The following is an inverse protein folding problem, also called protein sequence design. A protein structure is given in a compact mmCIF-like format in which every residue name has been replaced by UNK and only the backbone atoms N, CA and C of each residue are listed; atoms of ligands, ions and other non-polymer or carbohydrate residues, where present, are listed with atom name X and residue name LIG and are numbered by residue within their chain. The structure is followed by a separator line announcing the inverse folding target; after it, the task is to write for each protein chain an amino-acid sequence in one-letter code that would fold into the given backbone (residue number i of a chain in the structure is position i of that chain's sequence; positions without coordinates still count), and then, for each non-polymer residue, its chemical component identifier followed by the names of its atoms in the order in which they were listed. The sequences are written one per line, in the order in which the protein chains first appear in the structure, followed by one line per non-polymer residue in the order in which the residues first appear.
data_IF_567226283293
#
_entry.id   IF_567226283293
#
_cell.length_a   1.000
_cell.length_b   1.000
_cell.length_c   1.000
_cell.angle_alpha   90.00
_cell.angle_beta   90.00
_cell.angle_gamma   90.00
#
_symmetry.space_group_name_H-M   'P 1'
#
loop_
_entity.id
_entity.type
_entity.pdbx_description
1 polymer ?
#
# COMPACT_ATOMS: atom_id res chain seq x y z
N UNK A 1 -49.52 -48.54 64.17
CA UNK A 1 -48.16 -47.91 63.46
C UNK A 1 -48.88 -46.70 62.24
N UNK A 2 -47.71 -45.57 62.97
CA UNK A 2 -48.10 -44.61 60.93
C UNK A 2 -47.24 -44.46 60.51
N UNK A 3 -47.39 -44.42 59.42
CA UNK A 3 -46.77 -44.21 58.10
C UNK A 3 -46.05 -42.70 57.97
N UNK A 4 -45.04 -42.49 58.04
CA UNK A 4 -44.91 -41.16 58.17
C UNK A 4 -44.09 -40.99 56.66
N UNK A 5 -44.57 -40.40 55.56
CA UNK A 5 -44.45 -39.92 54.17
C UNK A 5 -43.30 -38.98 54.60
N UNK A 6 -41.88 -38.69 53.58
CA UNK A 6 -41.29 -37.72 53.88
C UNK A 6 -41.25 -37.53 52.58
N UNK A 7 -41.87 -36.07 52.37
CA UNK A 7 -42.20 -35.59 50.69
C UNK A 7 -40.42 -35.00 50.39
N UNK A 8 -39.27 -35.24 50.02
CA UNK A 8 -38.66 -34.63 49.15
C UNK A 8 -38.79 -33.44 48.35
N UNK A 9 -38.70 -31.59 48.70
CA UNK A 9 -38.24 -30.97 47.92
C UNK A 9 -37.30 -30.96 47.00
N UNK A 10 -37.25 -31.24 45.72
CA UNK A 10 -36.52 -30.95 44.85
C UNK A 10 -36.21 -29.87 44.53
N UNK A 11 -35.17 -29.02 44.56
CA UNK A 11 -35.28 -27.52 44.39
C UNK A 11 -34.59 -27.75 43.22
N UNK A 12 -35.24 -27.12 42.07
CA UNK A 12 -34.32 -27.32 40.76
C UNK A 12 -33.55 -25.93 40.74
N UNK A 13 -32.18 -25.49 40.79
CA UNK A 13 -31.24 -24.95 40.49
C UNK A 13 -31.41 -24.59 39.38
N UNK A 14 -32.05 -23.10 38.98
CA UNK A 14 -32.26 -22.47 37.07
C UNK A 14 -30.60 -21.91 37.57
N UNK A 15 -29.89 -22.62 36.88
CA UNK A 15 -28.25 -21.91 36.29
C UNK A 15 -29.19 -20.92 35.22
N UNK A 16 -29.46 -19.07 35.74
CA UNK A 16 -29.28 -18.49 34.77
C UNK A 16 -27.93 -18.37 34.06
N UNK A 17 -27.70 -18.86 32.35
CA UNK A 17 -27.18 -18.76 31.15
C UNK A 17 -27.28 -17.31 31.32
N UNK A 18 -25.85 -16.63 32.11
CA UNK A 18 -25.40 -15.16 31.69
C UNK A 18 -25.25 -15.27 29.99
N UNK A 19 -25.74 -14.05 29.41
CA UNK A 19 -25.06 -13.94 28.32
C UNK A 19 -23.63 -14.07 27.72
N UNK A 20 -23.00 -14.45 26.84
CA UNK A 20 -21.79 -14.29 26.69
C UNK A 20 -21.42 -12.80 26.39
N UNK A 21 -19.96 -12.53 27.18
CA UNK A 21 -19.73 -10.92 26.53
C UNK A 21 -19.79 -10.64 25.68
N UNK A 22 -19.91 -8.81 25.47
CA UNK A 22 -19.91 -8.89 23.84
C UNK A 22 -18.24 -8.97 23.16
N UNK A 23 -18.32 -9.12 21.96
CA UNK A 23 -16.49 -9.27 21.76
C UNK A 23 -15.78 -8.35 21.57
N UNK A 24 -14.78 -8.39 21.82
CA UNK A 24 -13.83 -7.23 22.20
C UNK A 24 -14.23 -5.84 21.09
N UNK A 25 -13.89 -5.05 20.87
CA UNK A 25 -13.77 -4.13 20.10
C UNK A 25 -12.08 -4.01 19.38
N UNK A 26 -12.11 -4.91 18.16
CA UNK A 26 -11.29 -4.85 17.12
C UNK A 26 -10.76 -3.94 16.79
N UNK A 27 -11.66 -2.32 16.77
CA UNK A 27 -11.20 -1.67 15.55
C UNK A 27 -10.18 -0.58 15.64
N UNK A 28 -9.41 -0.52 14.52
CA UNK A 28 -7.84 0.50 14.81
C UNK A 28 -8.23 1.45 15.47
N UNK A 29 -7.53 2.10 16.44
CA UNK A 29 -6.98 2.89 17.04
C UNK A 29 -7.02 4.51 15.79
N UNK A 30 -7.45 5.50 16.17
CA UNK A 30 -7.16 6.87 15.22
C UNK A 30 -6.04 6.87 14.75
N UNK A 31 -4.90 6.51 15.20
CA UNK A 31 -3.59 6.75 15.09
C UNK A 31 -2.72 5.66 14.57
N UNK A 32 -3.11 4.46 14.21
CA UNK A 32 -2.71 3.00 13.55
C UNK A 32 -2.36 3.07 12.41
N UNK A 33 -2.37 4.68 11.69
CA UNK A 33 -1.50 4.76 10.44
C UNK A 33 -0.53 5.52 10.30
N UNK A 34 -0.01 5.97 11.72
CA UNK A 34 1.39 6.79 11.92
C UNK A 34 2.79 5.96 10.95
N UNK A 35 3.31 7.08 10.08
CA UNK A 35 4.18 6.32 9.27
C UNK A 35 5.29 5.63 10.16
N UNK A 36 5.76 4.45 9.76
CA UNK A 36 7.33 3.71 10.04
C UNK A 36 8.30 4.31 10.11
N UNK A 37 8.31 5.23 9.26
CA UNK A 37 9.33 5.69 8.48
C UNK A 37 10.27 7.18 9.19
N UNK A 38 9.56 7.25 10.29
CA UNK A 38 9.84 8.08 11.82
C UNK A 38 10.39 9.75 11.45
N UNK A 39 9.48 10.07 9.72
CA UNK A 39 10.10 11.37 8.86
C UNK A 39 9.09 12.45 9.97
N UNK A 40 9.45 13.27 9.73
CA UNK A 40 8.65 14.67 10.58
C UNK A 40 7.72 15.44 9.46
N UNK A 41 7.10 15.88 9.77
CA UNK A 41 6.57 17.40 8.87
C UNK A 41 6.54 16.93 6.83
N UNK A 42 6.10 17.73 6.65
CA UNK A 42 5.64 17.30 5.17
C UNK A 42 6.87 17.88 4.43
N UNK A 43 6.55 17.77 2.87
CA UNK A 43 7.26 18.85 1.77
C UNK A 43 6.21 18.56 0.16
N UNK A 44 6.13 19.51 -0.39
CA UNK A 44 5.74 19.51 -1.77
C UNK A 44 7.02 20.51 -2.75
N UNK A 45 7.26 19.76 -3.48
CA UNK A 45 8.14 19.59 -4.85
C UNK A 45 7.27 19.54 -6.37
N UNK A 46 7.53 20.47 -7.15
CA UNK A 46 7.12 20.23 -8.38
C UNK A 46 7.88 19.38 -9.15
N UNK A 47 7.77 18.36 -10.18
CA UNK A 47 7.70 17.28 -10.66
C UNK A 47 8.24 17.46 -12.37
N UNK A 48 7.06 18.14 -12.90
CA UNK A 48 6.66 18.70 -14.25
C UNK A 48 5.72 19.57 -14.08
N UNK A 49 5.77 20.24 -15.23
CA UNK A 49 4.79 21.49 -15.49
C UNK A 49 3.18 20.91 -14.67
N UNK A 50 2.83 21.61 -14.06
CA UNK A 50 1.75 21.78 -13.00
C UNK A 50 1.42 20.10 -12.20
N UNK A 51 2.57 19.92 -12.47
CA UNK A 51 2.54 17.98 -11.22
C UNK A 51 3.10 17.99 -10.25
N UNK A 52 3.17 17.62 -9.15
CA UNK A 52 3.84 17.84 -8.33
C UNK A 52 3.40 16.40 -7.12
N UNK A 53 4.55 16.41 -6.14
CA UNK A 53 4.23 15.44 -5.06
C UNK A 53 4.38 16.10 -4.14
N UNK A 54 3.65 15.31 -2.95
CA UNK A 54 3.22 16.00 -1.52
C UNK A 54 3.95 14.79 -0.64
N UNK A 55 4.02 15.17 0.23
CA UNK A 55 4.75 13.89 1.56
C UNK A 55 3.98 14.39 2.52
N UNK A 56 3.44 13.44 3.37
CA UNK A 56 3.58 13.61 4.90
C UNK A 56 4.00 12.31 5.43
N UNK A 57 5.02 13.08 6.77
CA UNK A 57 5.74 12.13 7.53
C UNK A 57 6.95 11.13 6.57
N UNK A 58 6.53 9.60 6.30
CA UNK A 58 7.17 8.75 5.49
C UNK A 58 6.08 8.80 4.21
N UNK A 59 4.49 9.08 3.80
CA UNK A 59 4.32 8.82 3.04
C UNK A 59 4.22 9.89 1.93
N UNK A 60 4.10 9.26 0.49
CA UNK A 60 3.83 10.64 -0.77
C UNK A 60 3.06 9.88 -1.70
N UNK A 61 2.04 11.07 -1.90
CA UNK A 61 1.56 11.28 -3.11
C UNK A 61 1.89 11.69 -4.21
N UNK A 62 0.59 12.30 -5.31
CA UNK A 62 0.98 13.57 -6.31
C UNK A 62 -0.14 14.01 -6.41
N UNK A 63 -0.13 15.29 -6.78
CA UNK A 63 -1.25 15.80 -7.63
C UNK A 63 -0.84 16.53 -8.63
N UNK A 64 -2.02 16.89 -9.91
CA UNK A 64 -2.01 17.17 -10.59
C UNK A 64 -2.95 18.43 -11.29
N UNK A 65 -2.18 19.74 -11.60
CA UNK A 65 -3.19 20.88 -11.62
C UNK A 65 -3.60 21.00 -13.22
N UNK A 66 -5.18 20.95 -13.07
CA UNK A 66 -5.43 21.10 -14.98
C UNK A 66 -6.64 22.64 -15.28
N UNK A 67 -6.87 22.80 -16.11
CA UNK A 67 -7.72 23.60 -16.68
C UNK A 67 -8.85 23.92 -16.30
N UNK A 68 -9.18 22.58 -15.34
CA UNK A 68 -10.57 22.26 -15.52
C UNK A 68 -10.91 21.61 -13.74
N UNK A 69 -9.58 21.81 -12.93
CA UNK A 69 -9.53 21.22 -11.76
C UNK A 69 -7.91 20.37 -11.34
N UNK A 70 -8.08 19.66 -9.81
CA UNK A 70 -7.12 19.05 -9.37
C UNK A 70 -7.34 17.36 -9.63
N UNK A 71 -6.34 16.76 -10.19
CA UNK A 71 -6.60 15.36 -10.02
C UNK A 71 -5.71 15.08 -8.96
N UNK A 72 -6.15 14.88 -7.61
CA UNK A 72 -4.96 14.29 -6.28
C UNK A 72 -5.07 12.67 -6.24
N UNK A 73 -3.64 12.04 -5.44
CA UNK A 73 -3.97 11.02 -4.76
C UNK A 73 -3.81 10.55 -3.80
N UNK A 74 -4.46 9.41 -3.60
CA UNK A 74 -3.87 9.14 -1.55
C UNK A 74 -4.10 10.60 -0.44
N UNK A 75 -5.14 10.38 0.19
CA UNK A 75 -5.11 11.62 0.35
C UNK A 75 -4.12 11.30 2.57
N UNK A 76 -3.56 10.29 2.30
CA UNK A 76 -2.44 9.29 3.54
C UNK A 76 -3.72 9.78 4.68
N UNK A 77 -3.77 10.63 5.60
CA UNK A 77 -4.27 11.19 6.67
C UNK A 77 -5.24 12.13 7.10
N UNK A 78 -6.06 12.32 7.91
CA UNK A 78 -7.14 13.27 7.91
C UNK A 78 -5.90 14.93 8.05
N UNK A 79 -4.88 15.00 8.79
CA UNK A 79 -4.04 15.88 8.95
C UNK A 79 -3.31 15.81 7.48
N UNK A 80 -2.73 15.22 7.12
CA UNK A 80 -2.22 14.62 5.60
C UNK A 80 -3.23 15.63 4.51
N UNK A 81 -3.93 15.12 4.76
CA UNK A 81 -5.24 15.58 3.55
C UNK A 81 -6.03 17.19 3.63
N UNK A 82 -5.77 17.94 5.10
CA UNK A 82 -6.11 18.89 5.30
C UNK A 82 -4.47 19.89 4.48
N UNK A 83 -2.99 19.64 5.01
CA UNK A 83 -2.38 20.07 4.45
C UNK A 83 -2.27 20.00 2.87
N UNK A 84 -2.53 18.88 2.29
CA UNK A 84 -2.32 18.60 1.34
C UNK A 84 -3.01 19.60 0.30
N UNK A 85 -4.58 19.93 1.24
CA UNK A 85 -5.40 20.94 0.33
C UNK A 85 -5.12 22.33 0.41
N UNK A 86 -3.91 22.80 1.42
CA UNK A 86 -3.33 23.84 1.83
C UNK A 86 -1.87 23.79 0.68
N UNK A 87 -1.53 23.08 0.40
CA UNK A 87 -0.98 23.17 -0.57
C UNK A 87 -1.36 22.84 -1.96
N UNK A 88 -1.99 23.01 -1.92
CA UNK A 88 -2.98 22.77 -3.85
C UNK A 88 -3.51 23.87 -3.33
N UNK A 89 -4.03 24.81 -2.47
CA UNK A 89 -4.30 26.27 -2.75
C UNK A 89 -3.04 27.42 -2.56
N UNK A 90 -1.69 26.88 -2.69
CA UNK A 90 -0.83 27.82 -3.18
C UNK A 90 -0.36 28.04 -4.37
N UNK A 91 -0.98 26.80 -5.64
CA UNK A 91 -0.70 26.43 -6.85
C UNK A 91 -1.83 26.98 -7.26
N UNK A 92 -2.89 26.90 -6.95
CA UNK A 92 -4.58 27.27 -7.91
C UNK A 92 -5.74 27.45 -6.72
N UNK A 93 -6.36 27.90 -7.15
CA UNK A 93 -8.03 28.02 -6.45
C UNK A 93 -8.73 27.33 -6.70
N UNK A 94 -8.72 26.14 -8.04
CA UNK A 94 -9.05 25.44 -8.47
C UNK A 94 -9.56 24.05 -7.72
N UNK A 95 -10.75 23.40 -7.91
CA UNK A 95 -11.62 22.00 -6.79
C UNK A 95 -10.16 21.01 -7.24
N UNK A 96 -10.53 20.19 -5.95
CA UNK A 96 -10.37 18.95 -5.87
C UNK A 96 -11.03 18.14 -7.16
N UNK A 97 -10.90 17.80 -8.13
CA UNK A 97 -12.27 16.97 -8.97
C UNK A 97 -11.99 15.06 -8.91
N UNK A 98 -10.69 15.19 -8.90
CA UNK A 98 -10.60 13.41 -8.36
C UNK A 98 -9.47 13.11 -7.44
N UNK A 99 -10.12 11.92 -7.03
CA UNK A 99 -8.81 11.93 -6.22
C UNK A 99 -9.11 10.23 -5.93
N UNK A 100 -7.81 9.62 -6.77
CA UNK A 100 -7.40 8.21 -7.23
C UNK A 100 -6.42 7.76 -5.66
N UNK A 101 -7.41 6.26 -5.35
CA UNK A 101 -6.62 5.58 -4.73
C UNK A 101 -4.94 4.48 -5.33
N UNK A 102 -4.46 4.35 -4.80
CA UNK A 102 -3.04 3.56 -5.68
C UNK A 102 -3.32 2.64 -4.99
N UNK A 103 -3.95 1.77 -3.86
CA UNK A 103 -4.01 0.45 -3.29
C UNK A 103 -4.83 0.69 -2.03
N UNK A 104 -4.96 -0.54 -1.34
CA UNK A 104 -5.48 -0.34 -0.79
C UNK A 104 -4.99 0.25 1.09
N UNK A 105 -3.81 -0.04 1.13
CA UNK A 105 -2.74 0.60 2.31
C UNK A 105 -3.86 1.72 3.00
N UNK A 106 -4.10 1.52 4.29
CA UNK A 106 -4.28 2.51 4.71
C UNK A 106 -3.50 4.26 5.38
N UNK A 107 -2.13 3.73 5.25
CA UNK A 107 -1.08 5.17 5.07
C UNK A 107 -1.19 5.82 3.70
N UNK A 108 -1.82 5.20 2.95
CA UNK A 108 -2.24 5.76 1.63
C UNK A 108 -3.38 6.46 1.50
N UNK A 109 -4.95 5.95 1.96
CA UNK A 109 -5.90 6.01 1.46
C UNK A 109 -7.17 6.88 2.45
N UNK A 110 -6.59 7.13 3.62
CA UNK A 110 -7.37 7.17 5.01
C UNK A 110 -7.43 9.14 4.69
N UNK A 111 -8.41 9.30 5.38
CA UNK A 111 -8.78 10.98 5.85
C UNK A 111 -9.06 12.15 4.19
N UNK A 112 -9.70 11.55 3.41
CA UNK A 112 -10.09 11.90 2.09
C UNK A 112 -11.32 12.53 2.36
N UNK A 113 -11.77 12.57 3.59
CA UNK A 113 -13.33 13.42 3.48
C UNK A 113 -13.24 14.79 2.94
N UNK A 114 -12.40 15.87 3.69
CA UNK A 114 -12.27 16.63 2.86
C UNK A 114 -12.20 17.14 1.53
N UNK A 115 -11.79 16.27 0.45
CA UNK A 115 -11.81 16.58 -0.54
C UNK A 115 -13.64 15.66 -0.83
N UNK A 116 -13.99 14.54 -0.40
CA UNK A 116 -15.14 14.30 -0.50
C UNK A 116 -16.43 15.23 -0.16
N UNK A 117 -16.19 16.11 0.81
CA UNK A 117 -17.50 17.57 1.20
C UNK A 117 -17.06 18.74 0.41
N UNK A 118 -15.93 18.59 -1.00
CA UNK A 118 -15.17 19.49 -1.64
C UNK A 118 -16.23 18.69 -2.84
N UNK A 119 -16.74 17.88 -2.98
CA UNK A 119 -17.09 17.20 -4.17
C UNK A 119 -16.51 16.66 -5.22
N UNK A 120 -15.26 16.01 -4.65
CA UNK A 120 -14.33 15.18 -5.61
C UNK A 120 -14.64 13.87 -5.86
N UNK A 121 -14.66 13.50 -6.89
CA UNK A 121 -15.16 11.70 -7.39
C UNK A 121 -13.71 11.02 -7.00
N UNK A 122 -14.02 9.67 -5.94
CA UNK A 122 -13.13 9.16 -5.59
C UNK A 122 -13.05 7.95 -6.55
N UNK A 123 -12.05 7.07 -7.01
CA UNK A 123 -11.89 6.74 -8.05
C UNK A 123 -10.84 5.23 -7.07
N UNK A 124 -11.03 3.97 -7.41
CA UNK A 124 -10.48 2.75 -7.22
C UNK A 124 -10.22 1.35 -8.30
N UNK A 125 -9.39 0.77 -7.98
CA UNK A 125 -9.59 -0.37 -8.52
C UNK A 125 -10.52 -1.40 -8.27
N UNK A 126 -11.23 -1.88 -8.76
CA UNK A 126 -12.38 -2.89 -8.36
C UNK A 126 -11.86 -3.78 -7.34
N UNK A 127 -11.01 -4.45 -7.16
CA UNK A 127 -10.40 -5.64 -6.34
C UNK A 127 -10.10 -4.89 -4.94
N UNK A 128 -9.80 -3.94 -4.46
CA UNK A 128 -9.75 -2.93 -3.48
C UNK A 128 -11.03 -2.96 -2.82
N UNK A 129 -12.15 -3.14 -3.09
CA UNK A 129 -13.36 -3.11 -2.55
C UNK A 129 -13.70 -3.78 -1.72
N UNK A 130 -13.02 -5.63 -1.98
CA UNK A 130 -13.14 -6.46 -1.15
C UNK A 130 -12.23 -5.94 0.40
N UNK A 131 -11.35 -5.50 0.13
CA UNK A 131 -9.97 -4.71 1.36
C UNK A 131 -11.06 -3.99 1.98
N UNK A 132 -11.56 -2.57 1.52
CA UNK A 132 -12.32 -1.85 1.97
C UNK A 132 -13.19 -2.23 2.99
N UNK A 133 -14.04 -3.60 2.19
CA UNK A 133 -15.19 -3.85 3.51
C UNK A 133 -14.61 -5.29 4.69
N UNK A 134 -13.54 -6.17 3.98
CA UNK A 134 -12.79 -6.70 5.31
C UNK A 134 -12.12 -5.92 6.09
N UNK A 135 -12.26 -4.73 5.86
CA UNK A 135 -11.18 -4.21 7.06
C UNK A 135 -11.69 -2.45 7.14
N UNK A 136 -12.89 -2.21 7.48
CA UNK A 136 -13.54 -0.69 7.55
C UNK A 136 -12.77 -0.03 8.33
N UNK A 137 -12.63 1.37 7.77
CA UNK A 137 -11.72 2.40 8.61
C UNK A 137 -12.85 3.62 8.92
N UNK A 138 -13.13 4.43 9.72
CA UNK A 138 -14.10 5.70 10.08
C UNK A 138 -13.46 6.80 8.63
N UNK A 139 -12.24 6.78 8.71
CA UNK A 139 -11.64 7.70 7.79
C UNK A 139 -11.28 7.34 6.66
N UNK A 140 -11.91 6.05 6.27
CA UNK A 140 -11.86 5.62 4.91
C UNK A 140 -13.06 6.36 3.84
N UNK A 141 -12.73 7.09 2.71
CA UNK A 141 -14.32 7.59 1.87
C UNK A 141 -14.32 6.57 1.04
N UNK A 142 -15.22 5.70 1.04
CA UNK A 142 -15.64 4.99 -0.55
C UNK A 142 -15.75 5.23 -1.76
N UNK A 143 -14.39 4.52 -2.44
CA UNK A 143 -14.88 5.28 -3.73
C UNK A 143 -15.84 5.24 -4.95
N UNK A 144 -16.74 6.73 -5.35
CA UNK A 144 -17.85 6.67 -6.36
C UNK A 144 -17.57 5.91 -7.68
N UNK A 145 -16.12 5.55 -7.97
CA UNK A 145 -16.11 4.76 -9.80
C UNK A 145 -14.96 3.85 -9.32
N UNK A 146 -15.78 2.62 -9.83
CA UNK A 146 -14.20 1.15 -9.68
C UNK A 146 -14.27 1.19 -11.21
N UNK A 147 -13.24 0.39 -11.39
CA UNK A 147 -12.60 0.14 -13.02
C UNK A 147 -12.12 -1.51 -12.61
N UNK A 148 -11.95 -2.07 -13.71
CA UNK A 148 -11.11 -3.42 -13.64
C UNK A 148 -10.19 -3.09 -14.61
N UNK A 149 -8.79 -3.60 -15.09
CA UNK A 149 -7.65 -3.79 -15.43
C UNK A 149 -7.28 -2.22 -15.47
N UNK A 150 -6.91 -1.79 -17.10
CA UNK A 150 -6.68 0.40 -17.03
C UNK A 150 -7.73 0.65 -17.02
N UNK A 151 -8.14 1.97 -16.56
CA UNK A 151 -8.71 2.96 -16.86
C UNK A 151 -7.39 4.44 -16.45
N UNK A 152 -8.51 5.85 -17.36
CA UNK A 152 -8.09 6.81 -18.02
C UNK A 152 -9.06 8.10 -17.35
N UNK A 153 -8.20 9.02 -16.49
CA UNK A 153 -9.01 10.38 -16.32
C UNK A 153 -8.71 11.04 -17.19
N UNK A 154 -9.80 11.94 -18.07
CA UNK A 154 -9.13 13.09 -18.70
C UNK A 154 -10.03 14.02 -17.84
N UNK A 155 -9.25 15.23 -17.57
CA UNK A 155 -9.66 16.68 -17.03
C UNK A 155 -8.91 17.69 -17.50
N UNK A 156 -9.94 18.10 -18.46
CA UNK A 156 -9.20 20.03 -18.72
C UNK A 156 -7.84 19.41 -19.86
N UNK A 157 -8.50 18.90 -20.76
CA UNK A 157 -7.09 18.55 -21.68
C UNK A 157 -6.04 17.47 -21.58
N UNK A 158 -6.03 16.97 -20.20
CA UNK A 158 -4.86 16.45 -19.52
C UNK A 158 -5.39 14.87 -19.15
N UNK A 159 -4.80 13.54 -19.46
CA UNK A 159 -5.04 12.86 -19.35
C UNK A 159 -4.14 12.01 -18.32
N UNK A 160 -4.68 11.26 -17.24
CA UNK A 160 -4.05 10.16 -16.64
C UNK A 160 -4.46 8.70 -16.55
N UNK A 161 -3.42 8.15 -16.83
CA UNK A 161 -3.57 6.66 -17.24
C UNK A 161 -3.05 5.72 -15.49
N UNK A 162 -4.54 5.06 -15.38
CA UNK A 162 -4.40 3.65 -14.63
C UNK A 162 -4.08 2.81 -14.69
N UNK A 163 -2.94 1.93 -14.58
CA UNK A 163 -2.25 1.07 -15.26
C UNK A 163 -2.10 -0.16 -14.10
N UNK A 164 -2.87 -1.21 -14.50
CA UNK A 164 -3.05 -2.49 -13.23
C UNK A 164 -2.09 -3.19 -14.03
N UNK A 165 -1.11 -3.44 -12.89
CA UNK A 165 -0.46 -5.10 -14.23
C UNK A 165 -0.37 -6.28 -13.05
N UNK A 166 -1.52 -6.70 -12.55
CA UNK A 166 -2.09 -7.46 -11.64
C UNK A 166 -1.73 -7.54 -10.54
N UNK A 167 -1.77 -8.72 -9.79
CA UNK A 167 -1.25 -8.86 -8.18
C UNK A 167 -0.29 -8.44 -8.20
N UNK A 168 0.82 -7.49 -7.00
CA UNK A 168 2.22 -7.16 -6.82
C UNK A 168 2.02 -7.29 -5.51
N UNK A 169 2.64 -5.68 -4.80
CA UNK A 169 2.30 -5.44 -3.88
C UNK A 169 0.81 -5.54 -2.93
N UNK A 170 0.02 -5.35 -3.66
CA UNK A 170 -1.86 -5.74 -3.43
C UNK A 170 -2.25 -6.75 -4.84
N UNK A 171 -3.43 -6.79 -4.54
CA UNK A 171 -4.16 -7.58 -5.59
C UNK A 171 -4.80 -6.19 -6.16
N UNK A 172 -4.86 -5.18 -5.88
CA UNK A 172 -5.19 -3.98 -6.28
C UNK A 172 -4.58 -2.68 -6.60
N UNK A 173 -3.37 -2.86 -6.80
CA UNK A 173 -2.10 -1.57 -6.95
C UNK A 173 -2.18 -1.30 -8.19
N UNK A 174 -2.29 0.04 -8.60
CA UNK A 174 -2.50 0.50 -9.73
C UNK A 174 -1.11 1.52 -9.87
N UNK A 175 0.01 1.65 -11.11
CA UNK A 175 0.16 2.31 -11.25
C UNK A 175 -0.29 3.77 -12.04
N UNK A 176 0.15 5.29 -11.81
CA UNK A 176 -0.46 5.89 -12.35
C UNK A 176 0.63 6.92 -13.06
N UNK A 177 0.11 6.97 -14.77
CA UNK A 177 0.91 8.00 -15.64
C UNK A 177 0.16 9.31 -16.07
N UNK A 178 0.98 10.27 -15.94
CA UNK A 178 0.25 11.71 -16.20
C UNK A 178 1.03 11.93 -17.72
N UNK A 179 -0.08 11.96 -18.66
CA UNK A 179 0.37 11.55 -20.01
C UNK A 179 0.63 13.54 -20.28
N UNK A 180 1.85 14.07 -21.60
CA UNK A 180 2.95 13.12 -21.74
C UNK A 180 3.69 13.31 -21.17
N UNK A 181 4.26 13.20 -19.80
CA UNK A 181 5.20 13.61 -19.20
C UNK A 181 5.84 12.41 -19.04
N UNK A 182 7.23 12.07 -18.79
CA UNK A 182 8.60 10.81 -19.02
C UNK A 182 8.14 10.21 -17.30
N UNK A 183 6.79 10.70 -16.79
CA UNK A 183 7.17 10.28 -15.29
C UNK A 183 6.05 9.36 -14.93
N UNK A 184 6.59 8.31 -13.65
CA UNK A 184 5.62 7.59 -13.46
C UNK A 184 5.26 6.97 -12.07
N UNK A 185 4.33 7.34 -11.38
CA UNK A 185 4.06 6.86 -9.46
C UNK A 185 3.85 5.67 -9.66
N UNK A 186 4.58 4.93 -9.02
CA UNK A 186 4.82 3.38 -9.13
C UNK A 186 4.24 2.93 -7.74
N UNK A 187 4.02 3.74 -6.61
CA UNK A 187 3.89 3.82 -5.43
C UNK A 187 5.21 2.64 -4.65
N UNK A 188 4.65 1.70 -4.05
CA UNK A 188 5.11 1.25 -3.37
C UNK A 188 6.05 0.11 -3.54
N UNK A 189 5.73 -0.36 -5.21
CA UNK A 189 6.74 -1.37 -6.20
C UNK A 189 8.10 -1.32 -5.62
N UNK A 190 8.59 0.18 -5.77
CA UNK A 190 10.08 0.16 -5.85
C UNK A 190 10.00 1.51 -4.76
N UNK A 191 10.98 1.09 -3.88
CA UNK A 191 11.73 2.09 -3.07
C UNK A 191 13.08 2.59 -3.26
N UNK A 192 13.37 4.19 -3.84
CA UNK A 192 15.08 4.47 -4.17
C UNK A 192 15.86 3.79 -2.69
N UNK A 193 17.28 3.42 -2.98
CA UNK A 193 18.13 2.95 -1.83
C UNK A 193 18.43 1.80 -1.21
N UNK A 194 16.85 1.34 -1.35
CA UNK A 194 16.81 0.56 -0.10
C UNK A 194 16.07 -1.05 -0.63
N UNK A 195 16.43 -2.20 -0.20
CA UNK A 195 16.00 -3.52 0.17
C UNK A 195 14.49 -3.11 0.60
N UNK A 196 13.42 -4.29 -0.05
CA UNK A 196 12.25 -4.28 0.78
C UNK A 196 12.18 -4.38 2.33
N UNK A 197 11.38 -3.80 3.32
CA UNK A 197 10.81 -3.62 4.07
C UNK A 197 10.44 -4.60 4.60
N UNK A 198 10.60 -5.40 5.65
CA UNK A 198 9.45 -6.69 6.79
C UNK A 198 10.13 -7.91 6.12
N UNK A 199 8.96 -8.40 6.18
CA UNK A 199 8.81 -10.13 5.43
C UNK A 199 8.21 -10.00 4.23
N UNK A 200 7.91 -8.87 3.08
CA UNK A 200 7.28 -9.20 2.10
C UNK A 200 5.98 -9.68 2.26
N UNK A 201 5.45 -9.51 3.39
CA UNK A 201 3.74 -10.26 3.76
C UNK A 201 2.75 -9.69 2.68
N UNK A 202 2.57 -8.40 2.30
CA UNK A 202 1.65 -8.02 1.68
C UNK A 202 2.23 -8.27 0.01
N UNK A 203 3.14 -8.73 -0.39
CA UNK A 203 3.86 -8.93 -1.62
C UNK A 203 3.41 -10.89 -2.86
N UNK A 204 2.88 -10.33 -3.89
CA UNK A 204 2.47 -11.70 -4.26
C UNK A 204 4.10 -11.63 -5.16
N UNK A 205 4.90 -12.75 -4.86
CA UNK A 205 6.36 -12.51 -5.10
C UNK A 205 6.51 -12.45 -6.70
N UNK A 206 5.80 -13.93 -7.51
CA UNK A 206 6.58 -13.95 -8.90
C UNK A 206 5.05 -13.27 -9.44
N UNK A 207 4.34 -12.94 -9.38
CA UNK A 207 3.46 -11.56 -10.28
C UNK A 207 4.48 -10.21 -10.00
N UNK A 208 4.77 -10.06 -8.40
CA UNK A 208 5.79 -8.82 -8.38
C UNK A 208 6.77 -8.77 -8.86
N UNK A 209 7.37 -9.71 -9.41
CA UNK A 209 8.75 -9.76 -10.41
C UNK A 209 8.12 -8.99 -11.55
N UNK A 210 6.95 -9.84 -12.01
CA UNK A 210 6.53 -9.30 -13.65
C UNK A 210 6.20 -8.18 -13.51
N UNK A 211 5.34 -7.62 -12.29
CA UNK A 211 5.05 -6.76 -12.37
C UNK A 211 6.13 -5.18 -12.69
N UNK A 212 7.29 -5.58 -12.09
CA UNK A 212 9.08 -4.70 -12.23
C UNK A 212 9.32 -4.92 -13.40
N UNK A 213 9.63 -6.29 -14.22
CA UNK A 213 9.42 -6.37 -15.71
C UNK A 213 8.95 -5.59 -16.56
N UNK A 214 7.28 -5.72 -16.43
CA UNK A 214 6.36 -4.79 -17.15
C UNK A 214 6.66 -3.19 -17.32
N UNK A 215 7.44 -2.47 -16.14
CA UNK A 215 7.76 -1.38 -15.88
C UNK A 215 8.86 -1.28 -16.89
N UNK A 216 9.95 -2.01 -16.60
CA UNK A 216 11.16 -2.03 -17.58
C UNK A 216 11.14 -1.87 -18.43
N UNK A 217 9.74 -2.33 -19.31
CA UNK A 217 9.50 -2.61 -20.76
C UNK A 217 8.98 -1.20 -21.50
N UNK A 218 7.96 -0.35 -20.20
CA UNK A 218 7.96 0.54 -20.32
C UNK A 218 8.21 1.74 -21.30
N UNK A 219 8.26 2.02 -22.44
CA UNK A 219 9.05 2.69 -23.52
C UNK A 219 8.92 4.32 -22.81
N UNK A 220 10.06 5.50 -23.05
CA UNK A 220 9.61 6.61 -22.52
C UNK A 220 9.32 7.47 -20.56
N UNK A 221 9.19 5.75 -20.20
CA UNK A 221 9.53 6.53 -19.00
C UNK A 221 11.08 6.23 -18.35
N UNK A 222 11.18 8.03 -17.61
CA UNK A 222 12.79 8.15 -16.95
C UNK A 222 12.50 8.57 -15.91
N UNK A 223 11.43 8.63 -15.23
CA UNK A 223 11.44 9.36 -13.75
C UNK A 223 10.11 8.29 -12.77
N UNK A 224 10.50 7.73 -11.62
CA UNK A 224 9.57 7.42 -10.80
C UNK A 224 8.90 8.26 -9.92
N UNK A 225 7.91 8.52 -9.28
CA UNK A 225 7.64 9.07 -7.87
C UNK A 225 7.30 7.82 -7.21
N UNK A 226 8.07 7.82 -6.02
CA UNK A 226 7.94 6.41 -5.02
C UNK A 226 6.76 7.09 -4.17
N UNK A 227 6.18 5.63 -3.41
CA UNK A 227 4.95 6.25 -2.41
C UNK A 227 5.70 6.56 -1.09
N UNK A 228 6.81 6.79 -1.28
CA UNK A 228 7.64 6.99 0.16
C UNK A 228 9.06 7.54 -0.07
N UNK A 229 8.92 8.64 0.92
CA UNK A 229 10.35 9.18 1.30
C UNK A 229 10.64 10.27 -0.03
N UNK A 230 11.48 9.88 -0.70
CA UNK A 230 12.07 10.78 -1.97
C UNK A 230 10.69 11.53 -2.94
N UNK A 231 11.03 12.80 -3.40
CA UNK A 231 10.08 13.10 -4.28
C UNK A 231 9.86 12.54 -5.37
N UNK A 232 11.15 12.18 -6.17
CA UNK A 232 11.40 11.28 -7.14
C UNK A 232 12.49 10.49 -7.22
N UNK A 233 12.75 9.50 -8.15
CA UNK A 233 14.08 9.04 -8.46
C UNK A 233 14.42 8.67 -9.52
N UNK A 234 14.90 7.69 -10.75
CA UNK A 234 15.48 7.23 -11.84
C UNK A 234 14.40 6.12 -12.39
N UNK A 235 14.01 5.99 -13.14
CA UNK A 235 13.22 4.47 -13.33
C UNK A 235 14.04 3.46 -13.37
N UNK A 236 15.31 3.50 -13.45
CA UNK A 236 16.11 2.21 -13.28
C UNK A 236 16.41 1.87 -11.75
N UNK A 237 15.57 2.61 -10.62
CA UNK A 237 15.67 1.90 -9.38
C UNK A 237 14.52 0.52 -9.50
N UNK A 238 13.65 0.59 -10.74
CA UNK A 238 12.86 -0.51 -10.46
C UNK A 238 13.50 -1.84 -10.92
N UNK A 239 14.88 -1.69 -11.72
CA UNK A 239 15.16 -2.75 -12.29
C UNK A 239 16.53 -3.21 -11.31
N UNK A 240 16.55 -2.31 -10.51
CA UNK A 240 17.78 -3.19 -9.21
C UNK A 240 17.13 -3.37 -8.55
N UNK A 241 15.47 -3.22 -7.89
CA UNK A 241 14.56 -3.90 -7.13
C UNK A 241 14.26 -5.49 -7.84
N UNK A 242 14.34 -5.42 -8.73
CA UNK A 242 14.08 -6.85 -9.37
C UNK A 242 14.97 -7.75 -9.19
N UNK A 243 16.27 -7.23 -9.70
CA UNK A 243 17.79 -7.83 -9.89
C UNK A 243 17.92 -8.24 -8.27
N UNK A 244 17.73 -7.58 -7.58
CA UNK A 244 17.58 -8.09 -5.91
C UNK A 244 16.66 -8.97 -5.31
N UNK A 245 15.50 -8.78 -5.96
CA UNK A 245 14.59 -9.68 -5.61
C UNK A 245 14.83 -11.13 -6.57
N UNK A 246 14.84 -11.15 -7.62
CA UNK A 246 15.53 -12.53 -8.27
C UNK A 246 16.78 -13.05 -7.85
N UNK A 247 17.72 -12.60 -7.88
CA UNK A 247 19.09 -12.88 -6.72
C UNK A 247 18.33 -13.90 -5.58
N UNK A 248 17.91 -13.42 -4.56
CA UNK A 248 17.68 -13.76 -3.63
C UNK A 248 16.73 -14.96 -3.68
N UNK A 249 16.20 -15.27 -4.72
CA UNK A 249 14.83 -16.43 -5.10
C UNK A 249 16.25 -16.89 -5.18
N UNK A 250 16.83 -16.84 -6.33
CA UNK A 250 17.77 -17.75 -6.29
C UNK A 250 18.51 -18.50 -5.84
N UNK A 251 19.52 -17.90 -4.79
CA UNK A 251 19.88 -17.72 -3.60
C UNK A 251 19.43 -18.86 -2.82
N UNK A 252 17.89 -18.61 -2.42
CA UNK A 252 17.16 -19.57 -1.30
C UNK A 252 17.01 -20.65 -2.02
N UNK A 253 16.58 -20.56 -3.23
CA UNK A 253 16.57 -22.31 -4.31
C UNK A 253 17.30 -23.10 -3.95
N UNK A 254 18.51 -22.51 -4.33
CA UNK A 254 19.69 -23.10 -4.43
C UNK A 254 20.27 -23.85 -3.07
N UNK A 255 20.19 -23.20 -1.62
CA UNK A 255 20.34 -23.82 -0.10
C UNK A 255 19.37 -24.66 0.13
N UNK A 256 17.89 -24.48 -0.05
CA UNK A 256 17.04 -25.85 -0.66
C UNK A 256 17.48 -27.01 -0.97
N UNK A 257 17.79 -26.87 -2.52
CA UNK A 257 18.64 -27.86 -3.24
C UNK A 257 19.34 -28.33 -2.44
N UNK A 258 20.56 -27.74 -2.02
CA UNK A 258 21.50 -28.41 -1.22
C UNK A 258 20.71 -29.51 -0.40
N UNK A 259 19.89 -29.08 0.52
CA UNK A 259 18.81 -29.47 1.23
C UNK A 259 19.68 -29.15 3.26
N UNK A 260 19.90 -27.74 2.23
CA UNK A 260 20.14 -27.17 3.47
C UNK A 260 18.46 -26.90 4.43
N UNK A 261 18.77 -26.67 5.97
CA UNK A 261 17.66 -26.47 7.00
C UNK A 261 16.99 -25.38 6.77
N UNK A 262 15.69 -25.31 6.45
CA UNK A 262 14.89 -23.93 5.74
C UNK A 262 15.34 -22.82 6.86
N UNK A 263 15.72 -23.19 8.76
CA UNK A 263 15.89 -22.33 9.90
C UNK A 263 17.33 -21.92 9.51
N UNK A 264 17.92 -22.22 8.72
CA UNK A 264 19.52 -21.93 8.74
C UNK A 264 19.71 -20.95 7.56
N UNK A 265 19.01 -21.35 6.63
CA UNK A 265 19.00 -20.67 5.07
C UNK A 265 19.35 -18.78 5.26
N UNK A 266 18.33 -18.45 6.06
CA UNK A 266 18.50 -16.80 6.40
C UNK A 266 20.05 -16.35 6.50
N UNK A 267 20.44 -17.24 7.56
CA UNK A 267 22.37 -16.67 7.96
C UNK A 267 23.20 -17.17 6.90
N UNK A 268 22.76 -18.06 5.53
CA UNK A 268 23.69 -18.43 4.63
C UNK A 268 23.65 -17.62 3.51
N UNK A 269 22.60 -16.47 3.35
CA UNK A 269 22.57 -15.91 2.34
C UNK A 269 23.16 -14.69 2.31
N UNK A 270 24.26 -14.98 1.28
CA UNK A 270 25.10 -13.51 1.28
C UNK A 270 24.64 -12.96 -0.66
N UNK A 271 24.49 -11.50 -0.39
CA UNK A 271 23.86 -10.83 -1.73
C UNK A 271 25.00 -9.84 -1.75
N UNK A 272 26.31 -9.83 -1.88
CA UNK A 272 27.29 -8.74 -1.72
C UNK A 272 27.05 -7.54 -2.63
N UNK A 273 26.58 -8.19 -3.86
CA UNK A 273 26.38 -6.98 -5.40
C UNK A 273 25.21 -5.74 -4.86
N UNK A 274 24.37 -6.44 -3.59
CA UNK A 274 23.02 -5.21 -2.89
C UNK A 274 24.13 -4.80 -1.67
N UNK A 275 24.91 -4.97 -1.29
CA UNK A 275 25.34 -4.31 0.46
C UNK A 275 24.93 -2.68 0.06
N UNK A 276 25.62 -2.23 -0.93
CA UNK A 276 24.91 -1.04 -0.84
C UNK A 276 23.84 -0.20 -0.82
N UNK A 277 22.94 -1.61 -0.87
CA UNK A 277 21.19 -1.29 -0.40
C UNK A 277 20.87 -0.90 0.95
N UNK A 278 20.37 0.36 1.14
CA UNK A 278 19.63 1.08 2.51
C UNK A 278 18.98 -0.27 3.28
N UNK A 279 19.15 -0.92 4.50
CA UNK A 279 18.77 -1.67 5.23
C UNK A 279 19.03 -2.83 4.57
N UNK A 280 19.58 -3.54 3.96
CA UNK A 280 20.52 -4.58 3.31
C UNK A 280 20.73 -5.73 4.70
N UNK A 281 21.64 -5.30 5.72
CA UNK A 281 22.01 -6.04 6.42
C UNK A 281 21.02 -6.53 7.61
N UNK A 282 19.81 -5.91 7.54
CA UNK A 282 18.95 -5.51 8.31
C UNK A 282 17.79 -6.66 7.88
N UNK A 283 17.29 -6.71 6.52
CA UNK A 283 16.09 -7.04 6.27
C UNK A 283 16.48 -8.58 5.11
N UNK A 284 18.01 -8.72 4.62
CA UNK A 284 17.95 -9.65 3.47
C UNK A 284 17.98 -10.76 4.29
N UNK A 285 17.84 -11.16 5.93
CA UNK A 285 17.40 -12.32 6.10
C UNK A 285 15.62 -12.31 6.44
N UNK A 286 14.87 -11.12 6.56
CA UNK A 286 13.76 -11.32 6.68
C UNK A 286 12.95 -11.67 5.15
N UNK A 287 13.83 -10.80 4.38
CA UNK A 287 13.28 -11.53 2.68
C UNK A 287 13.54 -13.16 2.11
N UNK A 288 14.66 -13.31 2.84
CA UNK A 288 15.03 -15.08 2.91
C UNK A 288 13.68 -15.50 3.39
N UNK A 289 13.13 -15.31 4.66
CA UNK A 289 12.08 -16.08 5.35
C UNK A 289 11.01 -15.81 4.38
N UNK A 290 10.69 -15.10 3.86
CA UNK A 290 10.08 -15.16 2.90
C UNK A 290 9.66 -15.48 1.63
N UNK A 291 10.78 -15.88 1.44
CA UNK A 291 10.92 -17.02 -0.11
C UNK A 291 10.92 -18.11 0.59
N UNK A 292 11.37 -18.68 1.52
CA UNK A 292 11.39 -19.78 1.92
C UNK A 292 10.02 -20.50 2.06
N UNK A 293 9.27 -19.41 3.01
CA UNK A 293 7.69 -19.62 2.93
C UNK A 293 6.87 -19.72 1.54
N UNK A 294 7.23 -19.06 0.51
CA UNK A 294 6.93 -18.96 -1.02
C UNK A 294 7.17 -20.14 -1.54
N UNK A 295 8.74 -20.74 -1.35
CA UNK A 295 9.20 -22.13 -1.67
C UNK A 295 8.14 -23.21 -1.04
N UNK A 296 7.73 -22.99 -0.07
CA UNK A 296 7.15 -24.28 1.25
C UNK A 296 5.83 -24.29 0.98
N UNK A 297 4.99 -22.77 0.38
CA UNK A 297 3.48 -22.91 0.18
C UNK A 297 2.76 -22.17 -0.65
N UNK A 298 3.85 -21.74 -1.71
CA UNK A 298 3.31 -21.13 -2.92
C UNK A 298 2.45 -19.95 -3.21
N UNK A 299 2.89 -19.29 -2.12
CA UNK A 299 2.12 -18.21 -2.03
C UNK A 299 2.73 -16.92 -0.91
#
# INVERSE_FOLDING_TARGET
MRCIISIAILAALTSANAAPPPPPDLSPPSNANQSVFRLKGFDTTQVAPDLYTFRWEGTRNMFWVTPEGVIATDPISLDAAKALRSEIQKVTDKPVKYVVYSHNHWDHILGGKIFKDEGATFVSHKNCLAHFKMYPHPDLVMPDVTFEGNYQITLGGKTLDLIYLGPNHSDCLVLMRPQPYPVLFVVDLATPEGVPLGRLNDYYLIPYINSLRAIEAMEVIETMIPGHRMPTAPITVVAERRAYLEALMVAVKNELAAGTPAAEIPNKIALPQFAHMRNYETQLKENARRVITYYGMGW
#
